data_IF_592905089190
#
_entry.id   IF_592905089190
#
_cell.length_a   1.000
_cell.length_b   1.000
_cell.length_c   1.000
_cell.angle_alpha   90.00
_cell.angle_beta   90.00
_cell.angle_gamma   90.00
#
_symmetry.space_group_name_H-M   'P 1'
#
loop_
_entity.id
_entity.type
_entity.pdbx_description
1 polymer ?
#
# COMPACT_ATOMS: atom_id res chain seq x y z
N UNK A 1 -7.11 -1.23 43.59
CA UNK A 1 -6.40 -0.59 42.79
C UNK A 1 -5.23 -1.21 42.02
N UNK A 2 -4.48 -2.57 42.48
CA UNK A 2 -3.41 -2.58 41.82
C UNK A 2 -3.81 -3.68 40.56
N UNK A 3 -5.24 -4.88 40.75
CA UNK A 3 -5.64 -5.47 39.85
C UNK A 3 -6.00 -5.40 38.79
N UNK A 4 -6.95 -3.61 38.55
CA UNK A 4 -7.07 -3.58 37.50
C UNK A 4 -6.20 -2.88 36.18
N UNK A 5 -5.25 -2.18 36.79
CA UNK A 5 -4.00 -2.02 36.47
C UNK A 5 -3.19 -3.08 35.50
N UNK A 6 -3.36 -4.14 36.24
CA UNK A 6 -2.61 -5.11 36.12
C UNK A 6 -3.41 -6.52 34.36
N UNK A 7 -4.69 -5.99 34.41
CA UNK A 7 -5.60 -6.30 33.65
C UNK A 7 -6.20 -5.59 32.19
N UNK A 8 -5.36 -4.54 32.25
CA UNK A 8 -5.12 -3.43 30.74
C UNK A 8 -3.68 -3.68 30.29
N UNK A 9 -2.68 -4.42 30.82
CA UNK A 9 -1.42 -4.48 30.71
C UNK A 9 -1.87 -5.89 29.33
N UNK A 10 -2.72 -6.51 29.44
CA UNK A 10 -2.63 -7.73 28.90
C UNK A 10 -4.11 -7.45 27.73
N UNK A 11 -4.88 -7.35 27.57
CA UNK A 11 -5.77 -6.81 26.53
C UNK A 11 -5.49 -5.97 25.62
N UNK A 12 -5.15 -6.69 24.32
CA UNK A 12 -5.01 -6.34 22.79
C UNK A 12 -6.65 -5.83 22.82
N UNK A 13 -6.33 -4.92 22.55
CA UNK A 13 -7.85 -4.07 21.81
C UNK A 13 -8.62 -5.11 20.68
N UNK A 14 -9.55 -5.83 20.86
CA UNK A 14 -10.06 -6.35 19.61
C UNK A 14 -9.89 -5.78 18.24
N UNK A 15 -10.16 -4.12 18.27
CA UNK A 15 -9.54 -3.28 17.68
C UNK A 15 -8.50 -3.04 16.74
N UNK A 16 -7.56 -2.93 17.58
CA UNK A 16 -6.14 -3.12 17.24
C UNK A 16 -5.78 -4.59 16.65
N UNK A 17 -6.27 -5.71 16.93
CA UNK A 17 -5.91 -7.21 16.80
C UNK A 17 -6.47 -7.00 15.23
N UNK A 18 -7.54 -6.71 15.43
CA UNK A 18 -8.36 -6.33 13.74
C UNK A 18 -7.43 -6.00 12.83
N UNK A 19 -6.76 -5.02 13.38
CA UNK A 19 -6.40 -3.83 12.27
C UNK A 19 -4.73 -4.43 11.99
N UNK A 20 -3.96 -4.99 13.14
CA UNK A 20 -3.03 -6.03 13.13
C UNK A 20 -3.14 -7.03 11.82
N UNK A 21 -4.09 -7.84 12.45
CA UNK A 21 -4.70 -9.24 11.51
C UNK A 21 -4.53 -8.82 9.85
N UNK A 22 -4.65 -7.21 9.27
CA UNK A 22 -4.79 -6.66 8.27
C UNK A 22 -3.39 -7.15 7.79
N UNK A 23 -2.46 -6.81 8.17
CA UNK A 23 -0.58 -6.65 7.86
C UNK A 23 -0.22 -8.25 8.12
N UNK A 24 -0.29 -8.69 6.98
CA UNK A 24 -0.08 -10.06 6.58
C UNK A 24 1.47 -10.25 5.80
N UNK A 25 1.99 -11.61 6.18
CA UNK A 25 3.83 -11.44 5.60
C UNK A 25 3.21 -11.95 4.03
N UNK A 26 4.70 -11.91 3.16
CA UNK A 26 4.55 -12.49 1.82
C UNK A 26 4.29 -13.92 1.71
N UNK A 27 4.72 -14.82 2.77
CA UNK A 27 4.26 -16.59 2.74
C UNK A 27 2.75 -16.23 2.84
N UNK A 28 2.27 -15.55 3.36
CA UNK A 28 0.60 -16.38 3.47
C UNK A 28 -0.13 -15.33 2.27
N UNK A 29 0.35 -14.80 0.88
CA UNK A 29 -0.27 -14.37 0.30
C UNK A 29 -0.97 -15.43 -0.58
N UNK A 30 -0.35 -16.87 -0.41
CA UNK A 30 -1.20 -18.09 -1.73
C UNK A 30 -2.25 -18.38 -0.88
N UNK A 31 -2.55 -18.51 0.54
CA UNK A 31 -3.60 -18.76 1.21
C UNK A 31 -4.68 -17.80 1.39
N UNK A 32 -4.19 -15.88 1.68
CA UNK A 32 -5.07 -15.03 1.55
C UNK A 32 -5.90 -15.17 0.00
N UNK A 33 -4.97 -15.26 -0.96
CA UNK A 33 -5.68 -15.34 -2.43
C UNK A 33 -6.53 -16.86 -2.46
N UNK A 34 -5.98 -17.77 -1.93
CA UNK A 34 -7.45 -18.43 -2.09
C UNK A 34 -8.58 -18.78 -1.45
N UNK A 35 -8.21 -17.70 -0.03
CA UNK A 35 -9.73 -17.58 0.85
C UNK A 35 -10.41 -16.74 -0.15
N UNK A 36 -9.91 -16.04 -0.95
CA UNK A 36 -10.50 -15.01 -2.12
C UNK A 36 -10.52 -14.96 -3.21
N UNK A 37 -10.69 -16.21 -3.84
CA UNK A 37 -10.82 -16.77 -5.05
C UNK A 37 -11.49 -16.32 -5.70
N UNK A 38 -12.99 -15.71 -5.07
CA UNK A 38 -13.76 -15.37 -5.87
C UNK A 38 -14.45 -14.18 -5.84
N UNK A 39 -13.28 -12.99 -5.55
CA UNK A 39 -13.55 -11.51 -5.06
C UNK A 39 -12.31 -10.88 -6.08
N UNK A 40 -12.56 -9.65 -6.76
CA UNK A 40 -11.91 -8.67 -7.70
C UNK A 40 -10.96 -8.36 -6.44
N UNK A 41 -9.52 -8.42 -6.49
CA UNK A 41 -8.72 -8.05 -5.90
C UNK A 41 -8.28 -6.86 -6.57
N UNK A 42 -7.89 -5.76 -6.05
CA UNK A 42 -7.80 -4.74 -6.25
C UNK A 42 -6.15 -4.15 -5.45
N UNK A 43 -4.92 -3.96 -6.26
CA UNK A 43 -3.71 -4.02 -5.67
C UNK A 43 -3.15 -2.69 -5.90
N UNK A 44 -2.52 -1.95 -5.17
CA UNK A 44 -1.89 -0.71 -5.16
C UNK A 44 -0.71 -1.15 -4.26
N UNK A 45 0.62 -0.04 -4.74
CA UNK A 45 1.58 0.02 -3.36
C UNK A 45 2.26 1.31 -3.91
N UNK A 46 2.89 1.90 -2.27
CA UNK A 46 3.21 3.10 -2.29
C UNK A 46 4.95 3.03 -0.96
N UNK A 47 5.22 4.17 -0.63
CA UNK A 47 5.79 4.38 0.68
C UNK A 47 4.99 5.13 1.73
N UNK A 48 3.80 5.70 1.49
CA UNK A 48 3.05 6.30 2.26
C UNK A 48 3.75 7.17 3.77
N UNK A 49 4.48 7.35 3.41
CA UNK A 49 5.77 8.19 4.72
C UNK A 49 5.28 9.05 5.55
N UNK A 50 4.27 10.14 4.90
CA UNK A 50 3.26 10.83 5.89
C UNK A 50 1.68 10.84 5.21
N UNK A 51 0.88 9.98 5.91
CA UNK A 51 -0.64 10.14 5.35
C UNK A 51 -0.97 11.29 5.27
N UNK A 52 -1.62 11.92 3.98
CA UNK A 52 -2.61 12.83 3.72
C UNK A 52 -3.85 12.84 3.33
N UNK A 53 -4.39 13.75 2.68
CA UNK A 53 -6.02 13.47 2.38
C UNK A 53 -5.93 13.27 0.83
N UNK A 54 -4.86 13.43 -0.16
CA UNK A 54 -4.26 12.73 -1.16
C UNK A 54 -4.30 11.35 -1.10
N UNK A 55 -3.46 11.34 -0.64
CA UNK A 55 -3.41 9.41 -0.07
C UNK A 55 -5.13 8.81 -0.25
N UNK A 56 -5.84 9.14 1.37
CA UNK A 56 -6.98 8.80 1.78
C UNK A 56 -7.99 8.82 0.28
N UNK A 57 -7.70 10.08 -0.49
CA UNK A 57 -8.96 10.08 -1.59
C UNK A 57 -8.41 9.03 -2.68
N UNK A 58 -6.91 8.72 -3.46
CA UNK A 58 -6.54 7.78 -3.71
C UNK A 58 -7.04 6.11 -3.40
N UNK A 59 -6.62 6.16 -2.33
CA UNK A 59 -6.93 4.97 -1.89
C UNK A 59 -8.37 4.25 -1.61
N UNK A 60 -9.44 5.17 -1.59
CA UNK A 60 -10.56 4.81 -1.08
C UNK A 60 -11.02 5.38 -2.82
N UNK A 61 -10.68 5.86 -3.96
CA UNK A 61 -11.19 4.96 -4.99
C UNK A 61 -10.22 3.85 -5.72
N UNK A 62 -8.78 4.31 -5.44
CA UNK A 62 -8.73 2.25 -5.63
C UNK A 62 -9.73 1.24 -4.87
N UNK A 63 -10.24 1.24 -3.75
CA UNK A 63 -11.09 0.57 -3.55
C UNK A 63 -12.39 0.05 -3.99
N UNK A 64 -12.84 1.13 -4.55
CA UNK A 64 -14.13 1.17 -5.84
C UNK A 64 -13.75 -0.15 -6.30
N UNK A 65 -12.90 -0.43 -7.29
CA UNK A 65 -12.38 -1.08 -8.33
C UNK A 65 -12.48 -2.14 -7.78
N UNK A 66 -13.38 -2.61 -6.83
CA UNK A 66 -13.01 -4.49 -6.64
C UNK A 66 -13.83 -4.65 -5.59
N UNK A 67 -13.69 -5.90 -5.04
CA UNK A 67 -14.43 -6.41 -3.63
C UNK A 67 -12.99 -6.41 -2.26
N UNK A 68 -11.68 -6.10 -2.79
CA UNK A 68 -10.62 -6.25 -2.10
C UNK A 68 -9.59 -5.46 -2.29
N UNK A 69 -9.20 -4.93 -1.01
CA UNK A 69 -8.15 -3.93 -1.63
C UNK A 69 -6.65 -4.55 -0.88
N UNK A 70 -5.71 -4.59 -1.67
CA UNK A 70 -4.33 -4.97 -1.15
C UNK A 70 -3.61 -4.18 -1.37
N UNK A 71 -2.88 -2.99 -0.03
CA UNK A 71 -1.72 -1.93 0.03
C UNK A 71 -0.23 -2.88 -0.14
N UNK A 72 0.60 -2.91 -0.70
CA UNK A 72 1.48 -3.03 -0.82
C UNK A 72 2.35 -1.95 -0.40
N UNK A 73 3.31 -2.00 0.91
CA UNK A 73 4.45 -0.79 1.68
C UNK A 73 5.95 -1.36 1.59
N UNK A 74 6.15 -0.34 1.01
CA UNK A 74 7.60 -0.17 0.75
C UNK A 74 8.69 -0.27 2.48
N UNK A 75 9.02 -1.16 2.12
CA UNK A 75 9.64 -1.34 3.39
C UNK A 75 10.95 -0.16 3.78
N UNK A 76 11.50 0.03 4.99
CA UNK A 76 12.58 0.63 5.12
C UNK A 76 13.92 0.71 3.91
N UNK A 77 14.23 -0.27 4.02
CA UNK A 77 15.32 -0.55 2.82
C UNK A 77 14.80 -0.06 1.04
N UNK A 78 13.89 -0.64 1.04
CA UNK A 78 13.35 -0.37 -0.20
C UNK A 78 12.85 0.89 -0.44
N UNK A 79 12.66 2.21 0.47
CA UNK A 79 12.60 3.50 0.25
C UNK A 79 13.42 3.72 0.18
N UNK A 80 15.02 3.50 0.86
CA UNK A 80 16.01 3.98 0.60
C UNK A 80 16.41 3.95 -0.38
N UNK A 81 16.30 2.55 -1.73
CA UNK A 81 16.78 2.18 -3.17
C UNK A 81 16.04 3.52 -3.87
N UNK A 82 14.80 3.80 -3.56
CA UNK A 82 14.02 4.84 -4.61
C UNK A 82 15.03 5.89 -4.21
N UNK A 83 16.07 6.57 -3.92
CA UNK A 83 16.64 8.02 -3.71
C UNK A 83 16.05 8.97 -3.89
N UNK A 84 14.84 9.23 -3.00
CA UNK A 84 13.85 10.05 -2.34
C UNK A 84 14.70 11.05 -1.55
N UNK A 85 15.88 10.97 -1.32
CA UNK A 85 16.33 11.60 0.17
C UNK A 85 16.63 11.01 1.07
N UNK A 86 17.74 11.30 2.14
CA UNK A 86 18.68 10.41 3.08
C UNK A 86 18.16 10.86 4.02
N UNK A 87 16.95 11.74 4.57
CA UNK A 87 15.90 11.25 5.71
C UNK A 87 14.68 10.58 5.60
N UNK A 88 14.60 9.93 4.38
CA UNK A 88 13.48 9.35 4.61
C UNK A 88 13.38 7.62 4.08
N UNK A 89 12.69 6.73 4.91
CA UNK A 89 11.40 7.59 5.42
C UNK A 89 11.57 8.25 6.64
N UNK A 90 10.27 8.33 7.28
CA UNK A 90 10.08 9.24 8.47
C UNK A 90 9.65 9.04 9.23
N UNK A 91 8.92 7.92 9.14
CA UNK A 91 7.57 6.94 10.10
C UNK A 91 8.65 5.15 9.57
N UNK A 92 8.75 4.34 10.09
CA UNK A 92 9.01 2.68 10.15
C UNK A 92 8.00 2.04 9.65
N UNK A 93 8.04 0.98 8.75
CA UNK A 93 7.51 0.50 7.97
C UNK A 93 6.59 -0.06 8.30
N UNK A 94 6.74 -0.55 9.37
CA UNK A 94 5.32 -1.25 10.64
C UNK A 94 4.49 0.26 10.89
N UNK A 95 4.96 1.16 11.46
CA UNK A 95 4.11 2.03 11.50
C UNK A 95 2.99 2.70 10.70
N UNK A 96 4.13 2.78 9.35
CA UNK A 96 3.56 3.22 7.74
C UNK A 96 2.59 1.78 7.60
N UNK A 97 2.51 0.59 8.00
CA UNK A 97 1.58 -0.59 7.50
C UNK A 97 0.06 -0.30 8.45
N UNK A 98 0.63 -0.08 9.72
CA UNK A 98 -0.36 0.07 10.71
C UNK A 98 -1.19 1.18 10.69
N UNK A 99 -0.94 2.29 9.82
CA UNK A 99 -1.81 3.35 9.62
C UNK A 99 -2.63 2.94 8.42
N UNK A 100 -1.81 2.43 7.26
CA UNK A 100 -2.89 1.99 6.34
C UNK A 100 -4.21 1.01 6.10
N UNK A 101 -3.48 -0.32 7.38
CA UNK A 101 -4.49 -0.60 8.02
C UNK A 101 -5.66 -0.54 8.81
N UNK A 102 -5.04 0.68 9.38
CA UNK A 102 -6.57 1.46 9.95
C UNK A 102 -7.27 1.29 9.08
N UNK A 103 -7.22 1.69 8.20
CA UNK A 103 -8.03 2.85 6.95
C UNK A 103 -9.88 1.22 6.82
N UNK A 104 -10.40 1.34 6.76
CA UNK A 104 -11.69 0.78 6.66
C UNK A 104 -12.08 -0.08 5.65
N UNK A 105 -11.35 0.47 4.08
CA UNK A 105 -11.74 0.09 3.01
C UNK A 105 -10.38 -0.79 2.27
N UNK A 106 -9.25 -0.41 3.77
CA UNK A 106 -7.99 -1.50 3.06
C UNK A 106 -8.18 -3.03 4.05
N UNK A 107 -8.04 -3.91 3.26
CA UNK A 107 -8.57 -5.36 3.43
C UNK A 107 -7.34 -6.06 4.19
N UNK A 108 -6.23 -5.57 3.14
CA UNK A 108 -4.49 -6.55 3.57
C UNK A 108 -3.40 -5.22 2.74
N UNK A 109 -2.16 -5.56 4.11
CA UNK A 109 -1.30 -5.02 4.08
C UNK A 109 -0.14 -5.22 4.13
N UNK A 110 0.92 -5.14 3.20
CA UNK A 110 2.24 -6.14 2.59
C UNK A 110 3.41 -5.08 2.65
N UNK A 111 4.29 -5.84 3.71
CA UNK A 111 5.40 -5.27 3.24
C UNK A 111 6.26 -5.37 2.43
N UNK A 112 7.07 -5.14 1.65
CA UNK A 112 7.97 -6.09 0.69
C UNK A 112 9.45 -4.69 0.48
N UNK A 113 10.59 -5.82 0.25
CA UNK A 113 11.92 -5.23 0.31
C UNK A 113 12.48 -4.92 -0.54
N UNK A 114 11.73 -5.52 -1.97
CA UNK A 114 12.12 -5.31 -3.08
C UNK A 114 12.09 -4.00 -4.27
N UNK A 115 13.20 -3.28 -4.68
CA UNK A 115 13.21 -1.91 -5.47
C UNK A 115 11.51 -1.59 -6.09
N UNK A 116 11.35 -2.72 -6.38
CA UNK A 116 9.66 -2.70 -7.21
C UNK A 116 8.86 -3.65 -6.72
N UNK A 117 7.85 -3.39 -6.88
CA UNK A 117 6.23 -4.28 -6.66
C UNK A 117 6.40 -5.77 -7.45
N UNK A 118 7.08 -6.52 -8.16
CA UNK A 118 6.76 -7.29 -9.13
C UNK A 118 7.01 -8.25 -8.47
N UNK A 119 7.66 -8.89 -8.00
CA UNK A 119 7.46 -10.28 -7.20
C UNK A 119 6.11 -10.39 -6.43
N UNK A 120 5.66 -9.08 -5.69
CA UNK A 120 4.31 -9.51 -4.68
C UNK A 120 3.34 -9.42 -5.71
N UNK A 121 3.38 -8.57 -7.35
CA UNK A 121 2.19 -8.76 -8.05
C UNK A 121 2.68 -9.82 -8.51
N UNK A 122 3.28 -10.72 -8.97
CA UNK A 122 3.65 -11.72 -9.52
C UNK A 122 2.75 -13.22 -8.69
N UNK A 123 3.06 -13.00 -7.43
CA UNK A 123 2.39 -13.92 -6.28
C UNK A 123 0.85 -13.26 -6.00
N UNK A 124 0.15 -12.60 -6.02
CA UNK A 124 -0.63 -12.10 -5.45
C UNK A 124 -1.85 -12.00 -7.13
N UNK A 125 -1.03 -12.19 -8.28
CA UNK A 125 -1.70 -12.04 -10.02
C UNK A 125 -3.12 -10.92 -9.35
N UNK A 126 -3.19 -9.88 -9.12
CA UNK A 126 -4.44 -9.07 -8.90
C UNK A 126 -5.22 -9.00 -10.36
N UNK A 127 -6.51 -8.67 -10.07
CA UNK A 127 -7.54 -8.66 -11.13
C UNK A 127 -7.71 -7.02 -11.20
N UNK A 128 -7.16 -6.15 -11.05
CA UNK A 128 -6.77 -4.52 -10.89
C UNK A 128 -5.43 -4.15 -10.09
N UNK A 129 -4.88 -3.66 -11.44
CA UNK A 129 -3.25 -2.93 -10.59
C UNK A 129 -3.73 -1.76 -10.71
N UNK A 130 -3.20 -0.78 -9.48
CA UNK A 130 -3.59 0.59 -9.54
C UNK A 130 -2.77 0.92 -9.09
N UNK A 131 -2.62 2.18 -10.04
CA UNK A 131 -1.08 3.09 -9.73
C UNK A 131 -1.86 5.02 -9.63
N UNK A 132 -1.04 5.92 -9.11
CA UNK A 132 -1.68 7.18 -8.91
C UNK A 132 -0.94 7.99 -9.70
N UNK A 133 -1.10 8.96 -10.38
CA UNK A 133 -0.36 10.13 -10.58
C UNK A 133 -0.03 10.19 -11.95
N UNK A 134 1.19 10.13 -12.32
CA UNK A 134 1.68 10.00 -13.76
C UNK A 134 2.35 9.43 -14.78
N UNK A 135 1.89 8.08 -14.32
CA UNK A 135 1.73 6.67 -14.83
C UNK A 135 1.09 6.69 -16.24
N UNK A 136 1.15 5.58 -16.58
CA UNK A 136 0.53 5.69 -18.20
C UNK A 136 0.19 4.14 -18.39
N UNK A 137 -0.73 3.32 -17.89
CA UNK A 137 -1.07 2.26 -18.32
C UNK A 137 -1.07 1.73 -19.80
N UNK A 138 -1.54 1.91 -20.50
CA UNK A 138 -0.71 1.97 -22.45
C UNK A 138 0.39 1.91 -22.92
N UNK A 139 1.12 1.95 -21.73
CA UNK A 139 3.26 2.22 -21.89
C UNK A 139 3.62 0.59 -21.60
N UNK A 140 3.99 0.20 -22.49
CA UNK A 140 4.77 -1.51 -22.74
C UNK A 140 6.04 -1.39 -22.19
N UNK A 141 6.88 -0.42 -22.48
CA UNK A 141 8.33 -0.60 -22.50
C UNK A 141 8.98 -0.10 -21.11
N UNK A 142 9.97 -1.30 -20.40
CA UNK A 142 9.89 -1.04 -18.95
C UNK A 142 10.82 -0.34 -18.56
N UNK A 143 11.85 0.48 -19.83
CA UNK A 143 12.78 1.67 -19.71
C UNK A 143 11.69 3.18 -19.24
N UNK A 144 10.82 2.79 -19.72
CA UNK A 144 9.83 4.13 -19.74
C UNK A 144 9.36 5.01 -18.34
N UNK A 145 9.55 5.81 -17.96
CA UNK A 145 9.48 6.27 -16.34
C UNK A 145 8.00 6.27 -16.07
N UNK A 146 7.10 6.54 -17.02
CA UNK A 146 5.22 6.29 -16.74
C UNK A 146 5.26 4.61 -17.29
N UNK A 147 6.00 3.37 -16.93
CA UNK A 147 5.43 2.06 -17.35
C UNK A 147 5.44 1.83 -15.89
N UNK A 148 4.31 0.76 -15.70
CA UNK A 148 3.50 0.66 -14.81
C UNK A 148 4.12 -1.30 -14.33
N UNK A 149 5.38 -1.28 -13.50
CA UNK A 149 5.94 -1.99 -13.30
C UNK A 149 4.85 -3.02 -12.98
N UNK A 150 4.92 -4.38 -13.63
CA UNK A 150 3.96 -5.56 -13.45
C UNK A 150 2.72 -5.17 -14.26
N UNK A 151 2.62 -4.41 -14.80
CA UNK A 151 1.78 -4.27 -15.66
C UNK A 151 1.02 -5.13 -16.86
N UNK A 152 2.26 -5.47 -17.50
CA UNK A 152 2.32 -6.99 -18.42
C UNK A 152 1.48 -8.13 -18.26
N UNK A 153 2.22 -8.64 -16.60
CA UNK A 153 1.65 -10.06 -16.07
C UNK A 153 -0.06 -9.59 -15.84
N UNK A 154 -0.05 -8.75 -15.01
CA UNK A 154 -1.77 -8.39 -14.98
C UNK A 154 -2.32 -8.36 -16.32
N UNK A 155 -2.12 -8.01 -17.14
CA UNK A 155 -2.43 -7.93 -18.45
C UNK A 155 -2.69 -9.23 -19.28
N UNK A 156 -1.72 -10.30 -19.24
CA UNK A 156 -1.47 -11.16 -19.73
C UNK A 156 -2.36 -12.23 -18.89
N UNK A 157 -2.95 -12.17 -17.54
CA UNK A 157 -3.64 -12.73 -16.77
C UNK A 157 -5.03 -12.17 -16.86
N UNK A 158 -5.76 -11.33 -17.43
CA UNK A 158 -6.83 -10.98 -18.30
C UNK A 158 -7.13 -9.54 -17.24
N UNK A 159 -6.68 -9.46 -16.19
CA UNK A 159 -6.67 -8.07 -15.74
C UNK A 159 -6.44 -6.63 -16.24
N UNK A 160 -6.96 -5.76 -15.46
CA UNK A 160 -7.01 -4.54 -15.61
C UNK A 160 -6.08 -3.76 -15.10
N UNK A 161 -5.20 -2.52 -15.90
CA UNK A 161 -4.25 -1.51 -15.28
C UNK A 161 -4.82 0.25 -15.06
N UNK A 162 -5.01 0.50 -13.84
CA UNK A 162 -6.03 1.52 -14.16
C UNK A 162 -5.05 2.85 -13.59
N UNK A 163 -4.83 4.17 -13.92
CA UNK A 163 -4.27 4.68 -13.87
C UNK A 163 -5.26 6.08 -12.68
N UNK A 164 -5.44 6.39 -11.39
CA UNK A 164 -6.05 6.93 -10.52
C UNK A 164 -5.26 8.60 -10.48
N UNK A 165 -5.68 9.95 -11.05
CA UNK A 165 -5.10 10.83 -10.91
C UNK A 165 -4.75 11.26 -9.63
N UNK A 166 -4.14 12.05 -9.21
CA UNK A 166 -3.65 12.48 -7.69
C UNK A 166 -4.07 13.53 -7.26
N UNK A 167 -4.78 14.29 -6.27
CA UNK A 167 -5.86 15.11 -5.99
C UNK A 167 -4.71 16.31 -5.66
N UNK A 168 -4.93 17.55 -6.27
CA UNK A 168 -4.00 18.69 -6.54
C UNK A 168 -4.18 18.97 -5.46
N UNK A 169 -2.85 19.44 -4.83
CA UNK A 169 -2.77 20.70 -3.91
C UNK A 169 -1.76 19.76 -2.61
N UNK A 170 -2.11 18.36 -2.70
CA UNK A 170 -1.95 17.48 -1.67
C UNK A 170 -0.09 16.51 -1.96
N UNK A 171 0.74 16.78 -1.51
CA UNK A 171 1.71 15.97 -1.70
C UNK A 171 2.38 15.77 -0.13
N UNK A 172 3.38 14.94 0.46
CA UNK A 172 4.03 14.98 1.49
C UNK A 172 5.22 16.05 1.18
N UNK A 173 5.45 16.31 0.00
CA UNK A 173 6.71 17.73 -0.57
C UNK A 173 6.39 18.62 0.10
N UNK A 174 4.69 19.10 0.04
CA UNK A 174 3.91 20.43 0.34
C UNK A 174 4.09 20.05 1.58
N UNK A 175 3.73 19.05 2.49
CA UNK A 175 4.22 19.43 3.93
C UNK A 175 4.99 19.26 4.39
N UNK A 176 6.20 18.60 4.25
CA UNK A 176 7.79 18.88 4.49
C UNK A 176 8.49 20.66 4.20
N UNK A 177 7.56 21.36 3.05
CA UNK A 177 8.12 22.28 2.80
C UNK A 177 7.03 23.25 4.00
N UNK A 178 5.88 22.85 4.27
CA UNK A 178 5.49 24.05 5.24
C UNK A 178 6.14 23.44 6.64
N UNK A 179 6.36 22.28 7.09
CA UNK A 179 7.15 22.18 7.93
C UNK A 179 8.48 23.08 8.08
N UNK A 180 9.12 22.99 7.06
CA UNK A 180 10.51 24.00 7.53
C UNK A 180 10.40 24.98 6.92
N UNK A 181 8.97 25.90 6.77
CA UNK A 181 8.98 27.44 6.83
C UNK A 181 8.14 28.13 7.88
N UNK A 182 7.73 27.08 8.86
CA UNK A 182 7.51 27.62 10.02
C UNK A 182 8.59 27.68 11.73
#
# INVERSE_FOLDING_TARGET
MWLIQFLFLTMETTNLTAIKNKIISQVAIVDLMQQWNKQKVVFTNGCFDILHQGHITYLAQTADLGDKLIVGINSDASVKMLNKGTTRPLQDEYSRALIIASLNFVDAVIIFDEATPLQLITALQPQVLVKGGDYDSTINNPSDKKYIVGSDIVKQNGGEVIVVPFLPGYSTTSIEKKIKRG
#
